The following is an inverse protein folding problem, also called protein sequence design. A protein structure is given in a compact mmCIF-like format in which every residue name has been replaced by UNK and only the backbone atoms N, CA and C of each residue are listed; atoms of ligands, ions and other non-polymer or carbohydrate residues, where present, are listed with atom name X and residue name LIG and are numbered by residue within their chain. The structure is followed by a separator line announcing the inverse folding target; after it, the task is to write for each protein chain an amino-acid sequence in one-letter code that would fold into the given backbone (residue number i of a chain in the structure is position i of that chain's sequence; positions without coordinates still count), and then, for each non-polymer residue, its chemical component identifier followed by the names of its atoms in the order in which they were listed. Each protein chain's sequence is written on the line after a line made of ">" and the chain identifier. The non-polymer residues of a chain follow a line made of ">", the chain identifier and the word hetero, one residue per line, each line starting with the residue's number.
data_IF_664729543513
#
_entry.id   IF_664729543513
#
_cell.length_a   1.000
_cell.length_b   1.000
_cell.length_c   1.000
_cell.angle_alpha   90.00
_cell.angle_beta   90.00
_cell.angle_gamma   90.00
#
_symmetry.space_group_name_H-M   'P 1'
#
loop_
_entity.id
_entity.type
_entity.pdbx_description
1 polymer ?
#
# COMPACT_ATOMS: atom_id res chain seq x y z
N UNK A 1 4.34 -1.97 26.88
CA UNK A 1 4.93 -3.34 27.67
C UNK A 1 3.85 -4.11 28.61
N UNK A 2 2.64 -3.59 29.05
CA UNK A 2 1.94 -3.91 29.88
C UNK A 2 1.15 -4.97 28.88
N UNK A 3 0.57 -4.63 27.85
CA UNK A 3 0.26 -6.10 26.75
C UNK A 3 0.93 -7.36 26.61
N UNK A 4 1.86 -7.04 26.30
CA UNK A 4 3.40 -7.93 26.53
C UNK A 4 3.25 -8.60 27.67
N UNK A 5 3.33 -8.13 28.50
CA UNK A 5 3.59 -8.80 30.37
C UNK A 5 2.23 -9.71 30.26
N UNK A 6 0.53 -9.00 30.25
CA UNK A 6 -0.59 -9.82 29.76
C UNK A 6 -0.51 -11.02 29.05
N UNK A 7 0.13 -10.88 28.06
CA UNK A 7 0.07 -12.17 27.00
C UNK A 7 1.42 -11.84 26.08
N UNK A 8 2.39 -12.88 26.80
CA UNK A 8 3.32 -12.56 26.05
C UNK A 8 3.55 -13.45 24.22
N UNK A 9 2.57 -14.06 24.38
CA UNK A 9 2.70 -14.57 22.94
C UNK A 9 1.53 -13.95 22.12
N UNK A 10 1.24 -12.60 22.32
CA UNK A 10 0.97 -11.91 21.34
C UNK A 10 1.01 -11.57 20.03
N UNK A 11 1.42 -11.65 18.68
CA UNK A 11 2.07 -11.07 17.73
C UNK A 11 1.97 -9.59 18.05
N UNK A 12 0.96 -9.01 17.40
CA UNK A 12 0.39 -7.56 17.58
C UNK A 12 0.65 -6.51 18.57
N UNK A 13 1.28 -7.00 19.76
CA UNK A 13 1.68 -6.15 20.67
C UNK A 13 3.14 -5.70 20.63
N UNK A 14 4.01 -7.21 20.36
CA UNK A 14 5.61 -6.97 19.52
C UNK A 14 5.37 -6.13 18.41
N UNK A 15 4.64 -6.28 17.40
CA UNK A 15 4.44 -4.94 16.12
C UNK A 15 4.25 -4.10 16.27
N UNK A 16 3.05 -3.46 17.35
CA UNK A 16 3.14 -2.13 18.21
C UNK A 16 3.81 -1.48 18.84
N UNK A 17 4.34 -2.56 19.55
CA UNK A 17 5.58 -1.49 20.41
C UNK A 17 6.65 -1.48 19.00
N UNK A 18 7.30 -2.46 18.30
CA UNK A 18 8.64 -1.74 17.09
C UNK A 18 7.97 -0.73 16.06
N UNK A 19 6.75 -0.64 15.66
CA UNK A 19 6.57 0.39 15.22
C UNK A 19 6.19 2.18 15.93
N UNK A 20 6.05 1.98 17.33
CA UNK A 20 6.23 2.71 18.13
C UNK A 20 7.63 3.38 18.41
N UNK A 21 8.76 2.03 18.55
CA UNK A 21 10.16 2.52 18.68
C UNK A 21 10.78 2.99 17.34
N UNK A 22 9.71 2.90 16.06
CA UNK A 22 10.46 3.09 14.69
C UNK A 22 10.22 4.73 14.67
N UNK A 23 9.36 4.91 15.07
CA UNK A 23 8.98 6.66 15.19
C UNK A 23 9.86 7.16 15.91
N UNK A 24 10.05 6.74 17.30
CA UNK A 24 11.64 6.93 17.93
C UNK A 24 13.03 7.15 17.64
N UNK A 25 13.21 6.58 15.82
CA UNK A 25 14.38 6.16 15.43
C UNK A 25 14.90 5.27 15.75
N UNK A 26 14.51 4.03 17.03
CA UNK A 26 15.10 3.54 17.65
C UNK A 26 15.32 1.81 16.75
N UNK A 27 15.55 1.92 15.74
CA UNK A 27 15.43 1.16 14.21
C UNK A 27 15.67 -0.31 14.50
N UNK A 28 16.80 -0.38 15.49
CA UNK A 28 17.34 -2.10 15.63
C UNK A 28 16.62 -2.40 17.15
N UNK A 29 15.90 -1.67 17.95
CA UNK A 29 15.32 -2.07 18.84
C UNK A 29 14.00 -2.51 17.95
N UNK A 30 13.39 -1.94 17.25
CA UNK A 30 11.85 -1.91 16.11
C UNK A 30 12.33 -3.28 15.54
N UNK A 31 13.64 -3.30 15.06
CA UNK A 31 13.50 -4.58 13.88
C UNK A 31 13.37 -6.15 15.02
N UNK A 32 13.75 -6.00 16.35
CA UNK A 32 13.82 -7.52 16.66
C UNK A 32 12.84 -7.64 17.47
N UNK A 33 11.72 -6.35 17.75
CA UNK A 33 10.63 -6.57 17.76
C UNK A 33 9.53 -7.29 16.81
N UNK A 34 10.03 -6.84 15.99
CA UNK A 34 9.20 -7.32 14.35
C UNK A 34 9.43 -8.66 13.93
N UNK A 35 10.95 -9.07 14.27
CA UNK A 35 11.02 -10.40 14.11
C UNK A 35 10.27 -11.15 15.50
N UNK A 36 10.30 -11.07 16.90
CA UNK A 36 9.66 -11.56 17.62
C UNK A 36 8.07 -11.46 17.31
N UNK A 37 7.48 -10.99 16.72
CA UNK A 37 6.30 -10.32 16.45
C UNK A 37 6.14 -11.70 15.02
N UNK A 38 6.97 -12.18 14.62
CA UNK A 38 6.89 -13.14 12.67
C UNK A 38 7.59 -14.18 13.54
N UNK A 39 8.75 -14.60 14.82
CA UNK A 39 8.43 -16.14 15.51
C UNK A 39 7.10 -16.08 16.06
N UNK A 40 6.32 -15.36 16.47
CA UNK A 40 5.01 -15.83 17.22
C UNK A 40 3.86 -16.76 16.19
N UNK A 41 4.37 -15.61 15.25
CA UNK A 41 3.16 -15.83 13.66
C UNK A 41 4.26 -15.62 12.61
N UNK A 42 4.47 -16.61 12.04
CA UNK A 42 5.45 -16.44 10.69
C UNK A 42 4.55 -16.57 9.45
N UNK A 43 3.20 -16.18 9.45
CA UNK A 43 1.96 -15.70 8.49
C UNK A 43 2.10 -14.46 9.23
N UNK A 44 2.86 -13.66 9.21
CA UNK A 44 2.04 -12.28 10.07
C UNK A 44 2.93 -11.29 8.83
N UNK A 45 1.71 -10.98 7.84
CA UNK A 45 2.58 -10.15 6.54
C UNK A 45 2.62 -8.40 6.96
N UNK A 46 2.20 -8.15 7.70
CA UNK A 46 2.07 -6.77 8.70
C UNK A 46 3.53 -6.76 9.18
N UNK A 47 3.60 -7.70 10.35
CA UNK A 47 5.25 -7.83 10.33
C UNK A 47 6.13 -7.66 9.68
N UNK A 48 5.76 -8.38 8.85
CA UNK A 48 7.17 -8.33 7.71
C UNK A 48 7.63 -7.17 6.89
N UNK A 49 6.46 -6.70 6.66
CA UNK A 49 6.12 -5.06 5.99
C UNK A 49 6.94 -4.00 6.61
N UNK A 50 6.52 -3.94 8.13
CA UNK A 50 7.13 -3.05 8.90
C UNK A 50 8.66 -3.48 9.24
N UNK A 51 9.20 -4.60 9.22
CA UNK A 51 10.53 -5.27 9.22
C UNK A 51 11.26 -4.46 8.05
N UNK A 52 10.72 -5.25 6.66
CA UNK A 52 11.39 -4.70 5.14
C UNK A 52 11.09 -2.92 4.84
N UNK A 53 10.39 -2.23 5.73
CA UNK A 53 9.88 -0.67 5.61
C UNK A 53 10.95 -0.26 6.67
N UNK A 54 11.33 -0.82 7.61
CA UNK A 54 12.52 -0.21 8.67
C UNK A 54 13.61 -0.77 8.39
N UNK A 55 14.11 -1.74 7.01
CA UNK A 55 15.55 -1.48 7.25
C UNK A 55 15.99 -0.08 6.28
N UNK A 56 15.05 0.37 5.65
CA UNK A 56 15.26 1.79 4.74
C UNK A 56 16.06 2.34 5.82
N UNK A 57 16.07 2.50 6.79
CA UNK A 57 16.43 3.21 7.99
C UNK A 57 17.43 2.31 8.90
N UNK A 58 18.03 1.67 8.55
CA UNK A 58 19.48 0.71 9.63
C UNK A 58 20.76 1.00 8.04
N UNK A 59 21.69 1.59 8.88
CA UNK A 59 22.77 1.73 8.17
C UNK A 59 23.27 0.36 7.94
N UNK A 60 23.55 -0.86 8.73
CA UNK A 60 23.95 -2.11 8.77
C UNK A 60 23.06 -3.21 8.93
N UNK A 61 23.31 -3.83 7.57
CA UNK A 61 21.83 -5.01 7.24
C UNK A 61 22.65 -6.00 6.53
N UNK A 62 22.46 -7.09 6.41
CA UNK A 62 22.90 -8.02 5.15
C UNK A 62 21.50 -8.17 4.19
N UNK A 63 21.69 -7.70 3.24
CA UNK A 63 21.07 -7.66 1.67
C UNK A 63 20.56 -8.83 1.66
N UNK A 64 21.00 -10.11 1.55
CA UNK A 64 20.45 -11.43 1.55
C UNK A 64 19.42 -11.95 2.42
N UNK A 65 19.91 -11.41 3.93
CA UNK A 65 18.71 -11.37 4.73
C UNK A 65 17.65 -10.62 4.39
N UNK A 66 17.61 -9.45 4.39
CA UNK A 66 16.51 -8.68 4.13
C UNK A 66 15.54 -9.02 2.55
N UNK A 67 16.36 -9.66 1.74
CA UNK A 67 15.60 -10.31 0.13
C UNK A 67 15.13 -12.06 0.67
N UNK A 68 15.59 -12.57 1.86
CA UNK A 68 14.72 -13.75 2.30
C UNK A 68 13.33 -13.32 3.21
N UNK A 69 13.42 -11.84 3.70
CA UNK A 69 11.99 -11.71 4.38
C UNK A 69 11.25 -10.98 3.46
N UNK A 70 11.14 -10.49 2.08
CA UNK A 70 10.97 -9.57 1.35
C UNK A 70 9.66 -11.04 0.17
N UNK A 71 10.75 -12.26 0.39
CA UNK A 71 10.68 -13.68 -0.24
C UNK A 71 9.14 -13.86 0.47
N UNK A 72 9.71 -14.26 1.95
CA UNK A 72 8.60 -14.47 3.01
C UNK A 72 7.14 -14.07 2.65
N UNK A 73 7.42 -12.49 3.28
CA UNK A 73 6.20 -11.68 3.29
C UNK A 73 5.37 -11.76 1.48
N UNK A 74 6.34 -11.65 0.35
CA UNK A 74 5.47 -12.28 -0.91
C UNK A 74 4.84 -13.37 -0.74
N UNK A 75 5.24 -14.48 0.18
CA UNK A 75 4.65 -15.76 0.13
C UNK A 75 3.56 -15.80 0.97
N UNK A 76 3.57 -15.17 1.90
CA UNK A 76 2.05 -14.89 2.79
C UNK A 76 1.20 -13.43 1.53
N UNK A 77 1.41 -12.74 1.00
CA UNK A 77 0.14 -12.12 0.57
C UNK A 77 -0.13 -13.10 -0.52
N UNK A 78 0.49 -13.92 -1.08
CA UNK A 78 0.20 -15.09 -1.98
C UNK A 78 -0.89 -16.32 -1.25
N UNK A 79 -1.05 -15.92 -0.05
CA UNK A 79 -2.18 -16.72 0.47
C UNK A 79 -3.45 -16.24 0.90
N UNK A 80 -3.32 -14.74 0.82
CA UNK A 80 -4.86 -14.31 0.65
C UNK A 80 -4.93 -13.98 -0.45
N UNK A 81 -4.21 -14.35 -2.17
CA UNK A 81 -4.66 -14.30 -3.26
C UNK A 81 -5.20 -15.36 -3.41
N UNK A 82 -5.20 -16.64 -3.18
CA UNK A 82 -5.45 -18.12 -3.33
C UNK A 82 -7.16 -18.83 -3.19
N UNK A 83 -7.44 -17.54 -2.52
CA UNK A 83 -9.31 -16.99 -2.32
C UNK A 83 -9.97 -15.96 -3.23
N UNK A 84 -8.93 -15.55 -3.63
CA UNK A 84 -9.55 -14.39 -4.83
C UNK A 84 -9.32 -15.24 -6.71
N UNK A 85 -10.37 -15.48 -7.16
CA UNK A 85 -10.55 -15.91 -8.98
C UNK A 85 -11.00 -14.90 -9.32
N UNK A 86 -10.32 -13.90 -9.71
CA UNK A 86 -10.84 -13.18 -11.15
C UNK A 86 -10.02 -13.58 -12.26
N UNK A 87 -11.06 -14.18 -13.48
CA UNK A 87 -10.67 -14.19 -14.52
C UNK A 87 -10.95 -12.80 -15.30
N UNK A 88 -9.54 -12.19 -15.24
CA UNK A 88 -9.63 -11.04 -16.40
C UNK A 88 -9.54 -11.53 -17.50
N UNK A 89 -11.00 -10.62 -18.21
CA UNK A 89 -10.86 -10.49 -19.39
C UNK A 89 -11.19 -9.10 -19.95
N UNK A 90 -9.25 -8.57 -20.93
CA UNK A 90 -9.59 -7.82 -21.39
C UNK A 90 -9.39 -7.32 -22.50
N UNK A 91 -9.73 -6.83 -23.19
CA UNK A 91 -9.50 -6.24 -24.92
C UNK A 91 -8.34 -6.20 -25.22
N UNK A 92 -7.54 -6.82 -26.36
CA UNK A 92 -6.28 -7.03 -26.72
C UNK A 92 -5.85 -5.69 -27.30
N UNK A 93 -6.69 -5.07 -27.79
CA UNK A 93 -6.75 -3.53 -28.47
C UNK A 93 -7.24 -2.72 -28.00
N UNK A 94 -8.21 -1.95 -27.05
CA UNK A 94 -8.69 -1.20 -26.32
C UNK A 94 -8.17 0.34 -27.12
N UNK A 95 -9.65 0.81 -27.73
CA UNK A 95 -9.76 1.87 -28.31
C UNK A 95 -9.11 3.21 -27.30
N UNK A 96 -9.01 2.73 -25.86
CA UNK A 96 -8.66 3.41 -24.98
C UNK A 96 -8.13 3.03 -24.03
N UNK A 97 -7.12 3.25 -23.18
CA UNK A 97 -6.46 2.45 -22.16
C UNK A 97 -6.92 2.96 -20.54
N UNK A 98 -7.37 2.17 -19.84
CA UNK A 98 -7.78 2.86 -18.68
C UNK A 98 -6.80 2.62 -17.51
N UNK A 99 -6.54 3.38 -17.75
CA UNK A 99 -5.31 3.91 -15.90
C UNK A 99 -6.02 3.99 -14.64
N UNK A 100 -5.79 3.24 -13.73
CA UNK A 100 -6.54 3.39 -12.12
C UNK A 100 -4.91 4.08 -11.36
N UNK A 101 -5.64 4.79 -10.74
CA UNK A 101 -4.43 5.70 -9.56
C UNK A 101 -5.24 5.29 -8.19
N UNK A 102 -3.84 4.71 -7.11
CA UNK A 102 -4.48 4.47 -6.14
C UNK A 102 -3.98 5.11 -5.19
N UNK A 103 -4.22 6.66 -4.71
CA UNK A 103 -3.39 7.21 -3.59
C UNK A 103 -4.71 8.25 -2.50
N UNK A 104 -3.73 8.52 -1.57
CA UNK A 104 -4.44 9.02 -0.41
C UNK A 104 -3.74 10.78 -0.53
N UNK A 105 -2.92 11.28 -1.92
CA UNK A 105 -2.43 11.67 -1.80
C UNK A 105 -2.50 13.28 -3.14
N UNK A 106 -3.94 12.60 -3.34
CA UNK A 106 -4.65 13.86 -4.04
C UNK A 106 -5.03 14.71 -3.48
N UNK A 107 -4.01 16.23 -3.25
CA UNK A 107 -4.24 17.13 -2.23
C UNK A 107 -3.14 17.86 -1.89
N UNK A 108 -2.92 18.74 -0.92
CA UNK A 108 -2.24 18.92 -0.59
C UNK A 108 -1.36 18.37 0.02
N UNK A 109 -0.05 17.92 -0.58
CA UNK A 109 0.72 17.01 -0.05
C UNK A 109 1.91 16.33 -1.30
N UNK A 110 3.09 16.19 -0.68
CA UNK A 110 4.89 16.16 -1.39
C UNK A 110 3.79 15.30 -2.75
N UNK A 111 3.46 14.35 -2.84
CA UNK A 111 3.07 13.42 -3.79
C UNK A 111 2.03 13.68 -4.59
N UNK A 112 1.39 14.59 -4.01
CA UNK A 112 0.36 15.33 -4.63
C UNK A 112 0.91 16.84 -6.14
N UNK A 113 1.52 17.40 -5.42
CA UNK A 113 2.52 18.52 -6.23
C UNK A 113 3.38 17.64 -7.52
N UNK A 114 4.15 16.30 -6.75
CA UNK A 114 4.45 16.02 -8.44
C UNK A 114 3.44 15.00 -9.44
N UNK A 115 2.67 14.64 -8.65
CA UNK A 115 1.80 13.50 -9.90
C UNK A 115 1.01 15.03 -10.45
N UNK A 116 0.51 16.11 -10.15
CA UNK A 116 -0.19 16.93 -10.65
C UNK A 116 -0.15 17.63 -11.64
N UNK A 117 1.02 17.57 -12.39
CA UNK A 117 1.40 17.76 -13.57
C UNK A 117 1.80 16.76 -14.47
N UNK A 118 1.94 15.58 -14.04
CA UNK A 118 1.96 14.27 -15.04
C UNK A 118 0.63 14.16 -15.44
N UNK A 119 -0.37 13.78 -14.49
CA UNK A 119 -2.21 13.82 -14.51
C UNK A 119 -2.43 14.74 -15.82
N UNK A 120 -1.79 16.14 -15.44
CA UNK A 120 -2.17 17.02 -16.27
C UNK A 120 -2.04 16.59 -18.19
N UNK A 121 -0.84 16.32 -17.87
CA UNK A 121 -0.56 15.90 -19.46
C UNK A 121 -0.99 14.42 -19.64
N UNK A 122 -1.33 13.60 -19.28
CA UNK A 122 -1.81 12.28 -19.62
C UNK A 122 -2.86 12.39 -19.77
N UNK A 123 -4.02 13.66 -19.18
CA UNK A 123 -5.55 13.78 -19.72
C UNK A 123 -5.79 14.34 -20.80
N UNK A 124 -4.52 14.99 -21.72
CA UNK A 124 -4.19 15.30 -22.56
C UNK A 124 -3.94 14.24 -23.86
N UNK A 125 -3.79 12.89 -23.54
CA UNK A 125 -3.63 11.83 -24.27
C UNK A 125 -5.12 10.96 -24.34
N UNK A 126 -4.88 10.18 -24.92
CA UNK A 126 -6.02 9.44 -25.57
C UNK A 126 -6.38 7.75 -24.19
N UNK A 127 -6.22 8.63 -22.92
CA UNK A 127 -6.13 7.83 -21.96
C UNK A 127 -8.04 7.84 -20.77
N UNK A 128 -8.24 6.83 -20.39
CA UNK A 128 -9.29 7.05 -19.39
C UNK A 128 -8.50 6.76 -18.09
N UNK A 129 -8.94 8.03 -17.26
CA UNK A 129 -8.29 7.82 -15.95
C UNK A 129 -9.15 8.03 -15.05
N UNK A 130 -9.25 7.00 -14.10
CA UNK A 130 -9.99 6.44 -12.72
C UNK A 130 -9.10 6.58 -11.32
N UNK A 131 -9.33 7.85 -10.53
CA UNK A 131 -9.01 7.50 -9.10
C UNK A 131 -9.54 6.80 -8.25
N UNK A 132 -8.62 5.91 -7.33
CA UNK A 132 -9.14 5.46 -6.30
C UNK A 132 -8.37 5.79 -4.77
N UNK A 133 -9.39 6.42 -4.24
CA UNK A 133 -9.00 7.46 -3.36
C UNK A 133 -9.02 6.90 -2.06
N UNK A 134 -8.30 6.53 -1.15
CA UNK A 134 -7.86 6.22 0.05
C UNK A 134 -8.41 6.91 0.95
N UNK A 135 -8.04 8.60 1.03
CA UNK A 135 -8.24 9.51 1.96
C UNK A 135 -8.88 10.55 0.84
N UNK A 136 -9.94 11.12 1.15
CA UNK A 136 -11.03 11.74 0.20
C UNK A 136 -10.35 13.13 0.83
N UNK A 137 -9.74 14.09 0.20
CA UNK A 137 -8.76 15.23 1.15
C UNK A 137 -9.86 16.22 0.37
N UNK A 138 -10.56 17.25 1.04
CA UNK A 138 -11.07 17.96 0.78
C UNK A 138 -10.33 20.01 1.27
N UNK A 139 -9.49 19.61 0.56
CA UNK A 139 -8.13 20.79 0.87
C UNK A 139 -8.42 21.46 -1.04
N UNK A 140 -7.96 23.01 -0.63
CA UNK A 140 -8.64 23.57 -2.02
C UNK A 140 -7.39 23.25 -3.40
N UNK A 141 -6.19 22.58 -3.22
CA UNK A 141 -5.15 21.96 -3.90
C UNK A 141 -5.98 20.83 -4.20
N UNK A 142 -6.85 19.34 -3.57
CA UNK A 142 -7.65 18.56 -3.76
C UNK A 142 -8.70 18.76 -5.59
N UNK A 143 -8.83 20.01 -5.49
CA UNK A 143 -10.08 20.60 -6.21
C UNK A 143 -9.54 20.38 -7.64
N UNK A 144 -8.09 20.68 -7.76
CA UNK A 144 -7.26 19.93 -8.76
C UNK A 144 -7.77 19.01 -9.83
N UNK A 145 -7.38 17.89 -8.95
CA UNK A 145 -7.77 16.45 -9.19
C UNK A 145 -8.73 15.88 -9.86
N UNK A 146 -9.99 16.78 -9.24
CA UNK A 146 -11.18 15.58 -10.00
C UNK A 146 -11.23 15.58 -11.40
N UNK A 147 -10.99 17.08 -11.47
CA UNK A 147 -11.53 17.30 -13.15
C UNK A 147 -10.43 16.62 -14.30
N UNK A 148 -9.43 15.93 -13.48
CA UNK A 148 -8.59 15.31 -14.59
C UNK A 148 -8.85 14.05 -14.77
N UNK A 149 -9.23 13.11 -14.00
CA UNK A 149 -10.25 12.03 -13.46
C UNK A 149 -11.50 12.11 -14.52
N UNK A 150 -11.51 10.97 -15.47
CA UNK A 150 -12.89 10.11 -16.12
C UNK A 150 -13.84 10.13 -14.50
N UNK A 151 -13.37 8.85 -13.76
CA UNK A 151 -14.24 8.87 -12.87
C UNK A 151 -13.36 8.91 -11.42
N UNK A 152 -13.94 9.12 -10.57
CA UNK A 152 -13.40 9.64 -8.95
C UNK A 152 -13.99 9.10 -7.83
N UNK A 153 -12.98 7.13 -7.79
CA UNK A 153 -13.96 6.78 -6.90
C UNK A 153 -13.19 6.80 -5.20
N UNK A 154 -13.98 7.33 -4.32
CA UNK A 154 -13.65 6.78 -3.30
C UNK A 154 -13.84 5.59 -2.38
N UNK A 155 -12.30 4.89 -1.85
CA UNK A 155 -12.10 4.01 -1.53
C UNK A 155 -12.39 3.89 0.09
N UNK A 156 -11.85 4.73 0.73
CA UNK A 156 -12.12 5.18 2.03
C UNK A 156 -13.03 4.60 3.17
N UNK A 157 -12.37 3.49 3.93
CA UNK A 157 -13.24 2.94 4.53
C UNK A 157 -14.32 1.42 3.70
N UNK A 158 -13.74 0.94 2.70
CA UNK A 158 -13.82 -0.13 1.79
C UNK A 158 -12.75 -1.05 2.30
N UNK A 159 -13.98 -2.38 2.56
CA UNK A 159 -13.11 -3.29 2.74
C UNK A 159 -11.97 -4.15 1.41
N UNK A 160 -10.75 -4.45 1.85
CA UNK A 160 -9.93 -4.71 0.43
C UNK A 160 -10.89 -5.30 -0.60
N UNK A 161 -11.60 -6.81 -0.61
CA UNK A 161 -11.96 -7.49 -1.01
C UNK A 161 -13.22 -6.34 -2.32
N UNK A 162 -13.75 -5.45 -1.41
CA UNK A 162 -14.56 -4.70 -2.38
C UNK A 162 -13.66 -3.87 -2.93
N UNK A 163 -12.84 -3.49 -2.97
CA UNK A 163 -11.67 -2.57 -3.45
C UNK A 163 -11.55 -3.55 -5.09
N UNK A 164 -11.16 -4.60 -4.68
CA UNK A 164 -10.27 -5.19 -5.24
C UNK A 164 -11.74 -5.40 -6.46
N UNK A 165 -12.47 -6.25 -6.32
CA UNK A 165 -13.48 -6.25 -6.89
C UNK A 165 -14.18 -4.85 -7.68
N UNK A 166 -14.24 -3.92 -7.39
CA UNK A 166 -14.23 -2.48 -8.04
C UNK A 166 -13.36 -2.74 -9.31
N UNK A 167 -12.26 -2.81 -8.87
CA UNK A 167 -10.91 -2.32 -9.91
C UNK A 167 -11.34 -3.36 -10.71
N UNK A 168 -11.73 -4.43 -10.57
CA UNK A 168 -11.76 -5.83 -11.74
C UNK A 168 -12.79 -5.57 -12.51
N UNK A 169 -14.11 -4.80 -11.63
CA UNK A 169 -15.31 -4.27 -13.01
C UNK A 169 -15.08 -3.82 -13.78
N UNK A 170 -14.50 -2.31 -13.36
CA UNK A 170 -14.19 -1.51 -13.90
C UNK A 170 -12.90 -1.50 -15.30
N UNK A 171 -12.64 -2.97 -15.28
CA UNK A 171 -11.72 -3.15 -16.22
C UNK A 171 -10.33 -2.55 -16.26
N UNK A 172 -9.55 -1.73 -15.33
CA UNK A 172 -8.61 -1.59 -15.49
C UNK A 172 -7.33 -2.17 -16.58
N UNK A 173 -6.84 -1.41 -17.10
CA UNK A 173 -5.80 -2.37 -17.78
C UNK A 173 -4.30 -1.83 -17.74
N UNK A 174 -3.89 -0.82 -16.35
CA UNK A 174 -2.49 -0.03 -15.85
C UNK A 174 -3.50 0.38 -14.73
N UNK A 175 -2.81 -0.25 -13.18
CA UNK A 175 -3.32 0.29 -12.30
C UNK A 175 -1.94 0.74 -11.50
N UNK A 176 -2.23 2.10 -11.14
CA UNK A 176 -0.75 2.86 -10.51
C UNK A 176 -0.95 2.98 -9.19
N UNK A 177 -0.05 2.16 -8.25
CA UNK A 177 -0.22 2.61 -6.82
C UNK A 177 0.88 3.65 -6.26
N UNK A 178 0.30 4.78 -5.69
CA UNK A 178 1.27 6.11 -5.69
C UNK A 178 1.52 6.09 -4.47
N UNK A 179 1.10 5.21 -3.19
CA UNK A 179 1.37 5.45 -1.88
C UNK A 179 2.31 3.96 -1.49
N UNK A 180 2.19 2.61 -2.12
CA UNK A 180 3.08 1.67 -2.24
C UNK A 180 3.07 0.84 -0.58
N UNK A 181 4.06 1.34 0.51
CA UNK A 181 4.00 0.94 2.11
C UNK A 181 4.07 2.02 2.36
N UNK A 182 3.17 3.26 2.27
CA UNK A 182 2.87 4.19 3.12
C UNK A 182 1.74 4.28 3.74
N UNK A 183 0.40 4.04 3.34
CA UNK A 183 -0.45 3.54 3.86
C UNK A 183 -0.76 2.16 4.51
#
# INVERSE_FOLDING_TARGET
>A
NKAIKSNPNYEKSYNNLGNLLSEFRKYNEAHDLYLKAIKIKPNYAKAYSNLLFNYNYMIDYDPNLYLSYAKKYRANCNLIKKNLSFKYQYEKNPKKLKIGFISADFGNHPGGYFTLSTLRELKKKNFELMAYVTIDRNDEFARNFKPLFNEWNSIQKKKNIKVIEQIFKDGIHILIDLQGHSA
#
